data_IF_536108801298
#
_entry.id   IF_536108801298
#
_cell.length_a   1.000
_cell.length_b   1.000
_cell.length_c   1.000
_cell.angle_alpha   90.00
_cell.angle_beta   90.00
_cell.angle_gamma   90.00
#
_symmetry.space_group_name_H-M   'P 1'
#
loop_
_entity.id
_entity.type
_entity.pdbx_description
1 polymer ?
#
# COMPACT_ATOMS: atom_id res chain seq x y z
N UNK A 1 51.62 -8.83 -1.90
CA UNK A 1 50.74 -9.78 -1.22
C UNK A 1 50.31 -8.76 0.43
N UNK A 2 49.36 -7.49 -0.49
CA UNK A 2 49.13 -6.84 0.66
C UNK A 2 48.56 -7.62 1.80
N UNK A 3 48.64 -7.48 3.24
CA UNK A 3 47.99 -7.82 3.99
C UNK A 3 46.52 -7.61 4.56
N UNK A 4 45.35 -8.23 4.03
CA UNK A 4 44.20 -8.26 4.66
C UNK A 4 44.11 -7.83 6.22
N UNK A 5 44.09 -6.70 6.64
CA UNK A 5 43.95 -6.28 8.05
C UNK A 5 42.25 -6.22 8.56
N UNK A 6 41.81 -7.21 9.23
CA UNK A 6 40.45 -7.28 9.66
C UNK A 6 40.39 -5.55 10.06
N UNK A 7 39.73 -4.67 9.70
CA UNK A 7 39.06 -3.72 10.34
C UNK A 7 38.09 -4.44 11.94
N UNK A 8 38.10 -4.36 13.14
CA UNK A 8 37.35 -4.28 13.89
C UNK A 8 36.16 -3.92 13.52
N UNK A 9 35.13 -4.88 12.92
CA UNK A 9 33.88 -4.48 12.96
C UNK A 9 33.33 -5.27 14.43
N UNK A 10 33.53 -4.08 15.36
CA UNK A 10 32.64 -4.01 16.48
C UNK A 10 31.45 -4.85 15.87
N UNK A 11 30.65 -5.84 16.74
CA UNK A 11 29.10 -6.06 16.23
C UNK A 11 28.48 -4.95 16.71
N UNK A 12 28.50 -4.19 15.55
CA UNK A 12 27.15 -2.85 15.70
C UNK A 12 25.81 -3.31 15.79
N UNK A 13 25.27 -3.66 17.18
CA UNK A 13 24.06 -3.92 17.76
C UNK A 13 23.49 -2.62 17.63
N UNK A 14 22.04 -2.09 17.32
CA UNK A 14 21.23 -1.39 16.85
C UNK A 14 19.94 -1.43 17.80
N UNK A 15 20.24 -1.57 19.03
CA UNK A 15 19.01 -1.63 20.26
C UNK A 15 17.93 -0.72 20.15
N UNK A 16 17.11 -0.95 20.01
CA UNK A 16 15.54 -0.28 19.89
C UNK A 16 15.33 0.33 21.42
N UNK A 17 15.26 0.96 21.74
CA UNK A 17 15.01 1.57 23.08
C UNK A 17 13.52 2.70 23.26
N UNK A 18 12.87 2.84 22.36
CA UNK A 18 11.40 3.41 22.43
C UNK A 18 10.84 2.98 20.98
N UNK A 19 9.50 2.45 21.01
CA UNK A 19 8.42 2.68 20.07
C UNK A 19 7.37 3.54 20.42
N UNK A 20 6.68 4.04 19.51
CA UNK A 20 5.33 5.13 19.52
C UNK A 20 4.61 5.61 18.60
N UNK A 21 3.40 5.19 18.76
CA UNK A 21 2.62 5.09 17.68
C UNK A 21 1.91 6.77 17.47
N UNK A 22 1.37 7.17 16.75
CA UNK A 22 0.46 8.05 16.58
C UNK A 22 -0.38 7.93 15.66
N UNK A 23 -1.86 7.30 16.27
CA UNK A 23 -2.87 8.04 15.69
C UNK A 23 -3.19 9.17 15.44
N UNK A 24 -3.65 9.54 13.88
CA UNK A 24 -3.61 10.44 13.06
C UNK A 24 -4.38 10.97 12.57
N UNK A 25 -5.46 12.01 12.20
CA UNK A 25 -6.77 12.31 11.69
C UNK A 25 -6.84 13.44 10.92
N UNK A 26 -7.11 13.50 9.85
CA UNK A 26 -8.28 14.77 9.08
C UNK A 26 -9.35 14.59 8.96
N UNK A 27 -10.21 15.83 8.71
CA UNK A 27 -11.57 15.54 8.39
C UNK A 27 -11.94 15.74 6.93
N UNK A 28 -12.42 15.30 6.43
CA UNK A 28 -12.41 15.89 4.69
C UNK A 28 -14.24 16.92 4.94
N UNK A 29 -13.88 17.84 3.99
CA UNK A 29 -14.85 18.75 3.66
C UNK A 29 -16.31 18.08 3.31
N UNK A 30 -17.65 18.21 3.98
CA UNK A 30 -18.66 17.59 3.95
C UNK A 30 -18.99 17.55 2.38
N UNK A 31 -19.17 16.56 1.77
CA UNK A 31 -19.59 16.30 0.61
C UNK A 31 -18.33 15.77 -0.17
N UNK A 32 -17.30 16.00 0.01
CA UNK A 32 -16.01 16.63 -1.16
C UNK A 32 -15.34 15.19 -1.04
N UNK A 33 -15.57 14.37 -0.31
CA UNK A 33 -14.77 12.63 -0.14
C UNK A 33 -15.40 12.21 -1.26
N UNK A 34 -14.85 11.34 -2.13
CA UNK A 34 -15.44 10.50 -2.62
C UNK A 34 -16.24 9.30 -2.60
N UNK A 35 -17.21 8.63 -3.27
CA UNK A 35 -18.15 8.03 -2.89
C UNK A 35 -17.77 6.33 -3.94
N UNK A 36 -17.52 5.28 -2.90
CA UNK A 36 -16.72 4.30 -3.30
C UNK A 36 -17.86 2.96 -2.68
N UNK A 37 -17.43 1.84 -3.19
CA UNK A 37 -18.37 0.88 -3.14
C UNK A 37 -18.20 0.51 -1.55
N UNK A 38 -17.20 0.79 -0.43
CA UNK A 38 -17.34 1.22 1.06
C UNK A 38 -18.13 2.18 1.47
N UNK A 39 -18.56 3.12 1.09
CA UNK A 39 -19.35 4.20 1.29
C UNK A 39 -18.33 5.63 0.83
N UNK A 40 -19.24 6.70 1.19
CA UNK A 40 -18.46 8.14 1.17
C UNK A 40 -17.53 8.51 2.36
N UNK A 41 -16.51 8.46 1.89
CA UNK A 41 -15.34 9.16 2.74
C UNK A 41 -15.77 10.05 3.30
N UNK A 42 -15.03 10.55 5.09
CA UNK A 42 -16.01 11.21 5.76
C UNK A 42 -14.74 12.27 6.77
N UNK A 43 -13.50 11.21 6.73
CA UNK A 43 -12.10 11.60 7.29
C UNK A 43 -11.31 10.89 6.41
N UNK A 44 -10.01 11.04 6.59
CA UNK A 44 -8.77 10.22 6.48
C UNK A 44 -7.72 9.76 7.65
N UNK A 45 -7.94 8.56 8.46
CA UNK A 45 -7.25 8.05 9.17
C UNK A 45 -5.40 7.31 9.20
N UNK A 46 -4.10 7.73 9.53
CA UNK A 46 -3.27 6.97 9.60
C UNK A 46 -2.62 6.58 11.44
N UNK A 47 -2.08 5.67 11.14
CA UNK A 47 -1.07 5.61 12.34
C UNK A 47 0.43 5.27 12.21
N UNK A 48 0.64 6.27 11.96
CA UNK A 48 2.38 6.66 12.09
C UNK A 48 3.03 5.66 13.35
N UNK A 49 4.51 5.26 12.96
CA UNK A 49 5.11 4.54 13.83
C UNK A 49 6.42 5.05 14.29
N UNK A 50 7.34 5.37 15.12
CA UNK A 50 8.39 5.96 15.43
C UNK A 50 9.10 4.62 16.01
N UNK A 51 10.51 4.57 15.39
CA UNK A 51 11.16 3.55 16.33
C UNK A 51 12.75 4.38 16.60
N UNK A 52 12.87 4.05 17.54
CA UNK A 52 14.20 5.10 18.39
C UNK A 52 15.38 3.69 19.03
N UNK A 53 16.52 3.66 18.30
CA UNK A 53 17.32 2.97 18.89
C UNK A 53 18.47 3.89 19.95
N UNK A 54 19.37 2.95 20.39
CA UNK A 54 19.83 3.35 21.87
C UNK A 54 21.01 4.23 20.79
N UNK A 55 21.60 4.20 19.90
CA UNK A 55 22.64 5.29 19.32
C UNK A 55 21.87 6.60 18.86
N UNK A 56 20.30 6.46 19.01
CA UNK A 56 20.23 8.18 18.60
C UNK A 56 19.08 7.99 17.14
N UNK A 57 19.19 6.70 16.28
CA UNK A 57 18.71 6.66 14.89
C UNK A 57 17.17 6.83 14.95
N UNK A 58 16.38 7.07 14.45
CA UNK A 58 14.95 7.25 14.27
C UNK A 58 14.33 6.59 12.52
N UNK A 59 13.93 5.60 13.10
CA UNK A 59 12.81 5.50 11.98
C UNK A 59 11.71 5.87 11.76
N UNK A 60 11.04 5.73 10.69
CA UNK A 60 9.62 6.00 10.55
C UNK A 60 8.57 5.00 9.77
N UNK A 61 7.72 4.51 10.24
CA UNK A 61 6.35 3.48 9.34
C UNK A 61 5.40 4.21 9.59
N UNK A 62 4.94 3.08 8.48
CA UNK A 62 2.89 3.50 8.16
C UNK A 62 2.45 2.10 9.13
N UNK A 63 1.23 2.05 10.08
CA UNK A 63 0.57 0.90 9.67
C UNK A 63 -0.78 1.08 9.45
N UNK A 64 -1.50 0.62 8.25
CA UNK A 64 -2.46 0.99 8.56
C UNK A 64 -3.65 1.42 9.14
N UNK A 65 -4.78 1.90 9.05
CA UNK A 65 -5.79 2.02 10.05
C UNK A 65 -6.58 1.45 10.85
N UNK A 66 -6.96 0.11 9.49
CA UNK A 66 -8.06 -0.75 9.95
C UNK A 66 -9.64 -0.17 10.45
N UNK A 67 -9.67 1.19 9.96
CA UNK A 67 -10.52 1.77 10.43
C UNK A 67 -10.95 1.44 12.31
N UNK A 68 -10.13 1.51 12.86
CA UNK A 68 -9.60 1.32 14.29
C UNK A 68 -7.98 2.36 14.94
N UNK A 69 -7.53 3.14 14.16
CA UNK A 69 -6.58 3.65 14.50
C UNK A 69 -5.91 3.64 15.94
N UNK A 70 -7.15 3.90 16.53
CA UNK A 70 -6.50 4.42 17.97
C UNK A 70 -6.20 2.70 18.35
N UNK A 71 -6.85 1.70 18.37
CA UNK A 71 -6.90 0.43 18.69
C UNK A 71 -5.19 -0.22 18.10
N UNK A 72 -5.42 0.42 16.98
CA UNK A 72 -3.54 -0.23 15.84
C UNK A 72 -2.53 0.54 17.31
N UNK A 73 -2.83 1.92 17.21
CA UNK A 73 -1.39 2.54 18.02
C UNK A 73 -1.81 1.77 19.30
N UNK A 74 -2.86 1.49 20.18
CA UNK A 74 -2.46 0.95 20.96
C UNK A 74 -2.62 -0.42 21.41
N UNK A 75 -2.30 -1.41 20.56
CA UNK A 75 -1.48 -2.57 20.32
C UNK A 75 0.14 -2.61 20.21
N UNK A 76 0.77 -1.67 19.33
CA UNK A 76 1.91 -1.19 18.84
C UNK A 76 2.25 -0.63 20.47
N UNK A 77 2.16 0.13 21.26
CA UNK A 77 2.47 0.93 22.40
C UNK A 77 2.49 -0.61 23.58
N UNK A 78 1.24 -0.81 23.67
CA UNK A 78 1.04 -2.04 25.22
C UNK A 78 1.81 -3.45 24.65
N UNK A 79 1.74 -4.01 23.66
CA UNK A 79 2.20 -5.31 23.58
C UNK A 79 3.47 -5.58 22.40
N UNK A 80 3.32 -4.94 21.30
CA UNK A 80 4.43 -4.80 20.03
C UNK A 80 5.73 -4.73 20.59
N UNK A 81 5.55 -3.49 21.26
CA UNK A 81 6.13 -2.81 22.00
C UNK A 81 7.53 -3.57 23.07
N UNK A 82 6.81 -4.31 24.02
CA UNK A 82 7.14 -4.96 25.03
C UNK A 82 7.97 -6.24 24.59
N UNK A 83 7.38 -6.82 23.15
CA UNK A 83 8.36 -8.23 22.56
C UNK A 83 9.63 -7.89 21.98
N UNK A 84 9.86 -6.38 21.53
CA UNK A 84 10.83 -6.49 20.92
C UNK A 84 12.01 -5.38 21.89
N UNK A 85 11.35 -4.31 22.33
CA UNK A 85 12.34 -3.64 22.66
C UNK A 85 13.78 -4.42 23.71
N UNK A 86 14.66 -3.62 23.23
CA UNK A 86 16.14 -4.23 23.00
C UNK A 86 16.31 -4.95 22.73
N UNK A 87 15.69 -5.64 21.74
CA UNK A 87 16.34 -6.43 20.74
C UNK A 87 17.00 -5.41 19.30
N UNK A 88 17.99 -6.08 18.57
CA UNK A 88 18.59 -5.50 17.76
C UNK A 88 18.02 -4.90 16.19
N UNK A 89 17.83 -3.45 15.80
CA UNK A 89 16.41 -3.31 14.99
C UNK A 89 17.46 -3.94 13.29
N UNK A 90 18.53 -3.97 13.41
CA UNK A 90 19.19 -4.69 12.44
C UNK A 90 18.24 -5.97 11.82
N UNK A 91 17.76 -6.97 13.19
CA UNK A 91 16.95 -8.32 13.31
C UNK A 91 16.12 -8.05 12.61
N UNK A 92 15.32 -7.55 11.27
CA UNK A 92 14.09 -7.31 10.93
C UNK A 92 13.53 -8.78 10.91
N UNK A 93 13.84 -9.71 10.38
CA UNK A 93 13.46 -11.52 10.59
C UNK A 93 13.27 -11.83 11.83
N UNK A 94 14.10 -12.11 12.68
CA UNK A 94 14.03 -12.14 13.71
C UNK A 94 13.04 -11.18 14.70
N UNK A 95 12.79 -10.16 14.59
CA UNK A 95 11.53 -9.74 14.87
C UNK A 95 10.37 -9.64 14.74
N UNK A 96 10.31 -9.98 13.31
CA UNK A 96 9.04 -9.92 12.63
C UNK A 96 8.79 -11.71 13.09
N UNK A 97 9.53 -12.50 13.24
CA UNK A 97 9.65 -14.14 13.67
C UNK A 97 8.75 -14.10 15.08
N UNK A 98 9.45 -12.78 15.96
CA UNK A 98 8.68 -13.38 17.63
C UNK A 98 7.27 -12.57 17.37
N UNK A 99 7.05 -11.35 16.56
CA UNK A 99 6.04 -10.87 16.81
C UNK A 99 4.89 -12.25 15.87
N UNK A 100 5.21 -12.41 15.12
CA UNK A 100 4.24 -13.83 14.66
C UNK A 100 3.89 -14.78 16.07
N UNK A 101 5.04 -15.38 16.22
CA UNK A 101 5.21 -16.56 16.90
C UNK A 101 4.25 -16.00 18.29
N UNK A 102 4.11 -15.07 18.95
CA UNK A 102 3.98 -14.58 20.48
C UNK A 102 2.43 -14.30 20.55
N UNK A 103 2.38 -13.38 18.92
CA UNK A 103 0.79 -12.62 18.89
C UNK A 103 0.14 -13.11 17.98
N UNK A 104 0.23 -13.08 16.37
CA UNK A 104 0.20 -13.24 15.46
C UNK A 104 -0.27 -14.90 15.09
N UNK A 105 0.53 -15.89 15.03
CA UNK A 105 0.25 -16.84 14.73
C UNK A 105 -0.70 -17.81 16.04
N UNK A 106 -1.20 -17.08 17.38
CA UNK A 106 -1.76 -18.02 18.13
C UNK A 106 -2.66 -16.98 19.11
N UNK A 107 -3.19 -16.41 19.81
CA UNK A 107 -4.63 -15.41 20.20
C UNK A 107 -4.45 -14.07 19.87
N UNK A 108 -3.77 -14.00 19.14
CA UNK A 108 -3.65 -12.45 18.47
C UNK A 108 -4.64 -11.98 17.53
N UNK A 109 -4.69 -11.18 17.30
CA UNK A 109 -5.86 -9.96 16.84
C UNK A 109 -5.51 -10.41 15.05
N UNK A 110 -5.28 -10.98 14.77
CA UNK A 110 -5.42 -11.10 12.86
C UNK A 110 -4.83 -10.11 12.14
N UNK A 111 -5.07 -9.38 11.50
CA UNK A 111 -5.14 -8.77 10.47
C UNK A 111 -5.11 -7.25 11.29
N UNK A 112 -5.52 -7.10 12.50
CA UNK A 112 -5.22 -6.12 13.87
C UNK A 112 -3.80 -6.41 13.67
N UNK A 113 -3.24 -7.25 14.47
CA UNK A 113 -1.59 -7.27 14.53
C UNK A 113 -1.00 -7.21 12.99
N UNK A 114 -1.39 -8.01 12.33
CA UNK A 114 -0.25 -8.02 10.96
C UNK A 114 -0.56 -6.17 10.42
N UNK A 115 -1.61 -5.32 10.70
CA UNK A 115 -1.09 -3.72 10.49
C UNK A 115 -0.47 -3.35 11.56
N UNK A 116 -0.55 -3.49 12.68
CA UNK A 116 0.45 -3.32 13.85
C UNK A 116 1.86 -3.57 13.33
N UNK A 117 2.59 -4.42 13.44
CA UNK A 117 3.92 -4.89 12.90
C UNK A 117 4.26 -4.61 12.00
N UNK A 118 2.93 -3.99 10.87
CA UNK A 118 3.93 -3.27 9.05
C UNK A 118 4.38 -2.33 9.40
N UNK A 119 3.88 -1.23 10.69
CA UNK A 119 4.55 -0.08 10.43
C UNK A 119 5.66 0.02 11.59
N UNK A 120 5.51 -1.00 12.22
CA UNK A 120 7.15 -1.14 13.04
C UNK A 120 7.96 -1.87 12.28
N UNK A 121 8.09 -2.76 11.21
CA UNK A 121 8.93 -3.39 10.29
C UNK A 121 9.52 -2.09 9.25
N UNK A 122 8.21 -1.37 8.75
CA UNK A 122 8.72 0.06 7.84
C UNK A 122 9.60 0.78 8.67
N UNK A 123 9.40 1.11 9.77
CA UNK A 123 10.01 1.91 10.46
C UNK A 123 11.50 0.96 10.83
N UNK A 124 11.71 -0.09 11.34
CA UNK A 124 13.28 -0.84 11.24
C UNK A 124 13.52 -0.65 10.28
N UNK A 125 12.70 -0.70 8.89
CA UNK A 125 14.04 -0.61 7.25
C UNK A 125 14.40 0.55 7.70
N UNK A 126 13.51 2.00 7.67
CA UNK A 126 13.81 3.00 7.54
C UNK A 126 15.33 3.42 8.40
N UNK A 127 15.50 2.95 9.93
CA UNK A 127 16.40 3.20 10.89
C UNK A 127 17.14 2.12 10.18
N UNK A 128 17.26 1.43 9.81
CA UNK A 128 18.59 0.75 9.32
C UNK A 128 18.94 1.33 8.46
N UNK A 129 18.40 1.56 7.01
CA UNK A 129 18.90 2.39 6.07
C UNK A 129 18.98 3.71 6.12
N UNK A 130 19.15 3.98 7.33
CA UNK A 130 19.39 5.60 7.68
C UNK A 130 21.27 5.57 8.34
N UNK A 131 20.77 4.30 9.52
CA UNK A 131 22.11 3.75 10.22
C UNK A 131 23.20 3.44 9.17
N UNK A 132 23.01 3.03 8.09
CA UNK A 132 23.96 2.62 7.05
C UNK A 132 24.15 3.63 5.62
N UNK A 133 23.23 4.79 6.16
CA UNK A 133 22.96 5.76 5.15
C UNK A 133 23.61 5.60 3.00
N UNK A 134 22.04 4.35 3.44
CA UNK A 134 21.59 3.44 2.57
C UNK A 134 20.03 3.91 1.95
N UNK A 135 19.98 4.26 0.59
CA UNK A 135 17.87 4.25 0.93
C UNK A 135 17.45 2.66 0.93
N UNK A 136 16.87 2.50 0.80
CA UNK A 136 15.44 1.24 0.95
C UNK A 136 16.08 0.26 -0.13
N UNK A 137 15.67 0.72 -1.02
CA UNK A 137 16.14 0.13 -2.32
C UNK A 137 17.04 -0.55 -2.31
N UNK A 138 17.89 0.07 -2.15
CA UNK A 138 19.44 -0.74 -2.31
C UNK A 138 19.90 -1.35 -1.41
N UNK A 139 19.72 -1.71 -0.15
CA UNK A 139 19.33 -2.67 0.86
C UNK A 139 18.84 -3.48 0.49
N UNK A 140 17.79 -3.51 -0.46
CA UNK A 140 16.62 -4.52 -0.53
C UNK A 140 17.44 -5.03 -1.90
N UNK A 141 18.28 -5.17 -2.65
CA UNK A 141 19.14 -5.23 -3.88
C UNK A 141 18.57 -4.82 -4.71
N UNK A 142 17.57 -3.80 -4.96
CA UNK A 142 17.16 -2.63 -6.11
C UNK A 142 18.05 -2.37 -6.90
N UNK A 143 18.00 -1.06 -7.96
CA UNK A 143 18.47 -0.28 -8.27
C UNK A 143 17.57 0.95 -8.70
N UNK A 144 17.96 2.19 -8.78
CA UNK A 144 16.88 3.52 -8.93
C UNK A 144 16.47 3.54 -10.20
N UNK A 145 15.84 2.37 -10.37
CA UNK A 145 14.92 1.99 -11.97
C UNK A 145 13.59 3.04 -11.84
N UNK A 146 13.16 3.18 -12.63
CA UNK A 146 11.76 4.00 -13.26
C UNK A 146 10.64 2.97 -12.94
N UNK A 147 9.60 3.39 -12.26
CA UNK A 147 8.51 2.57 -12.18
C UNK A 147 7.11 3.06 -12.43
N UNK A 148 6.70 2.36 -13.24
CA UNK A 148 5.47 3.19 -14.15
C UNK A 148 4.65 3.08 -12.75
N UNK A 149 3.59 4.27 -12.94
CA UNK A 149 2.60 4.48 -11.99
C UNK A 149 1.40 5.13 -12.59
N UNK A 150 -0.04 4.96 -12.08
CA UNK A 150 -1.60 4.98 -12.48
C UNK A 150 -1.96 5.92 -10.94
N UNK A 151 -2.76 6.87 -11.42
CA UNK A 151 -3.63 7.63 -10.92
C UNK A 151 -4.60 6.81 -10.54
N UNK A 152 -4.49 7.11 -9.38
CA UNK A 152 -5.52 6.09 -8.42
C UNK A 152 -5.83 6.84 -6.87
N UNK A 153 -5.72 6.07 -5.60
CA UNK A 153 -5.87 6.36 -4.66
C UNK A 153 -7.53 6.33 -4.25
N UNK A 154 -7.77 7.99 -3.00
CA UNK A 154 -8.98 7.91 -3.07
C UNK A 154 -9.49 8.92 -3.79
N UNK A 155 -10.07 8.39 -5.33
CA UNK A 155 -10.12 9.37 -5.65
C UNK A 155 -10.61 9.31 -7.59
N UNK A 156 -11.06 9.29 -8.27
CA UNK A 156 -11.56 8.69 -9.46
C UNK A 156 -13.23 7.95 -8.85
N UNK A 157 -13.78 8.31 -8.14
CA UNK A 157 -15.08 7.91 -7.33
C UNK A 157 -16.32 7.69 -8.56
N UNK A 158 -17.24 7.27 -7.56
CA UNK A 158 -18.78 7.20 -8.58
C UNK A 158 -19.06 8.98 -8.69
N UNK A 159 -19.02 9.17 -9.97
CA UNK A 159 -19.91 10.23 -10.46
C UNK A 159 -20.21 10.62 -11.93
N UNK A 160 -20.58 11.25 -12.75
CA UNK A 160 -20.90 11.50 -13.68
C UNK A 160 -19.75 11.08 -14.75
N UNK A 161 -20.25 11.11 -16.15
CA UNK A 161 -18.99 10.64 -17.23
C UNK A 161 -18.08 11.61 -16.98
N UNK A 162 -18.92 13.16 -17.48
CA UNK A 162 -17.87 14.24 -17.86
C UNK A 162 -17.33 14.99 -16.54
N UNK A 163 -17.36 14.62 -15.39
CA UNK A 163 -17.18 15.30 -14.26
C UNK A 163 -15.70 14.14 -14.28
N UNK A 164 -15.92 12.58 -14.55
CA UNK A 164 -14.81 11.74 -14.45
C UNK A 164 -14.10 12.36 -15.50
N UNK A 165 -14.39 12.24 -16.60
CA UNK A 165 -13.46 12.94 -17.64
C UNK A 165 -12.52 13.99 -17.07
N UNK A 166 -13.05 15.08 -16.67
CA UNK A 166 -12.92 15.97 -15.91
C UNK A 166 -11.86 16.21 -14.78
N UNK A 167 -11.82 14.99 -14.04
CA UNK A 167 -11.00 14.85 -12.95
C UNK A 167 -9.84 13.83 -13.44
N UNK A 168 -10.18 13.00 -14.82
CA UNK A 168 -8.86 12.52 -14.82
C UNK A 168 -8.04 12.99 -15.73
N UNK A 169 -8.51 14.33 -16.71
CA UNK A 169 -7.38 14.89 -17.77
C UNK A 169 -6.50 15.75 -17.14
N UNK A 170 -6.01 16.31 -15.96
CA UNK A 170 -4.94 16.69 -15.50
C UNK A 170 -3.79 16.12 -15.33
N UNK A 171 -4.41 14.69 -14.64
CA UNK A 171 -3.40 13.60 -14.59
C UNK A 171 -2.89 13.18 -16.43
N UNK A 172 -3.28 12.90 -17.18
CA UNK A 172 -2.82 12.79 -18.46
C UNK A 172 -1.84 13.73 -18.74
N UNK A 173 -2.07 15.12 -18.73
CA UNK A 173 -1.23 16.18 -18.72
C UNK A 173 0.08 15.97 -17.73
N UNK A 174 0.06 15.69 -16.64
CA UNK A 174 0.83 15.49 -16.03
C UNK A 174 2.04 14.14 -16.13
N UNK A 175 1.32 13.64 -16.74
CA UNK A 175 2.17 12.18 -17.42
C UNK A 175 2.13 10.76 -17.47
N UNK A 176 0.43 10.57 -16.19
CA UNK A 176 0.25 9.22 -16.25
C UNK A 176 -0.27 8.70 -17.27
N UNK A 177 -0.29 7.03 -17.19
CA UNK A 177 -0.57 6.50 -18.61
C UNK A 177 -1.31 5.33 -18.24
N UNK A 178 -1.98 5.37 -17.26
CA UNK A 178 -3.05 4.58 -16.61
C UNK A 178 -3.57 5.29 -15.29
N UNK A 179 -4.55 4.69 -15.20
CA UNK A 179 -5.77 5.28 -14.68
C UNK A 179 -6.51 4.45 -13.78
N UNK A 180 -6.97 4.09 -12.02
CA UNK A 180 -8.22 3.50 -11.46
C UNK A 180 -9.33 4.39 -11.58
N UNK A 181 -10.24 3.70 -12.02
CA UNK A 181 -11.34 3.98 -11.59
C UNK A 181 -12.42 3.22 -10.84
N UNK A 182 -13.13 4.18 -10.19
CA UNK A 182 -13.92 3.02 -8.85
C UNK A 182 -15.39 2.47 -9.63
N UNK A 183 -15.43 1.04 -9.47
CA UNK A 183 -16.56 0.63 -9.93
C UNK A 183 -17.89 -0.07 -8.93
N UNK A 184 -18.45 -0.61 -9.24
CA UNK A 184 -18.74 -1.46 -8.09
C UNK A 184 -20.33 -0.81 -7.59
N UNK A 185 -21.04 -0.04 -8.16
CA UNK A 185 -22.20 1.20 -8.10
C UNK A 185 -23.04 0.21 -9.25
N UNK A 186 -23.41 0.96 -9.85
CA UNK A 186 -24.61 -0.15 -10.60
C UNK A 186 -23.62 -0.88 -12.04
N UNK A 187 -24.19 -1.45 -12.25
CA UNK A 187 -23.64 -2.37 -13.72
C UNK A 187 -23.57 -1.27 -15.23
N UNK A 188 -24.57 -0.65 -15.36
CA UNK A 188 -25.08 0.12 -16.23
C UNK A 188 -24.02 1.68 -16.14
N UNK A 189 -24.04 2.22 -14.71
CA UNK A 189 -23.49 3.41 -15.06
C UNK A 189 -22.08 3.35 -14.58
N UNK A 190 -21.31 1.78 -14.10
CA UNK A 190 -19.62 1.80 -14.51
C UNK A 190 -19.81 1.22 -15.75
N UNK A 191 -20.35 0.49 -16.62
CA UNK A 191 -20.10 0.77 -17.89
C UNK A 191 -20.12 2.44 -18.26
N UNK A 192 -20.99 2.83 -18.25
CA UNK A 192 -21.06 4.25 -19.01
C UNK A 192 -19.77 5.37 -18.57
N UNK A 193 -19.40 5.16 -17.48
CA UNK A 193 -18.01 5.23 -16.82
C UNK A 193 -16.94 5.01 -17.37
N UNK A 194 -16.83 3.83 -17.60
CA UNK A 194 -15.33 3.44 -18.11
C UNK A 194 -15.62 3.58 -20.16
N UNK A 195 -17.00 3.45 -20.54
CA UNK A 195 -17.02 4.05 -21.84
C UNK A 195 -16.36 5.04 -21.81
N UNK A 196 -16.85 6.21 -21.36
CA UNK A 196 -16.57 7.46 -21.05
C UNK A 196 -14.83 8.37 -21.57
N UNK A 197 -14.38 7.45 -20.60
CA UNK A 197 -13.00 7.61 -20.17
C UNK A 197 -12.64 7.15 -21.47
N UNK A 198 -12.65 5.55 -21.66
CA UNK A 198 -12.04 4.99 -23.41
C UNK A 198 -12.25 5.80 -24.71
N UNK A 199 -13.62 6.67 -24.39
CA UNK A 199 -13.81 7.72 -25.62
C UNK A 199 -13.07 8.74 -25.86
N UNK A 200 -12.82 9.31 -24.50
CA UNK A 200 -12.24 10.31 -24.06
C UNK A 200 -11.32 10.32 -24.69
N UNK A 201 -9.89 9.41 -23.60
CA UNK A 201 -8.49 9.03 -23.92
C UNK A 201 -7.79 8.05 -25.15
N UNK A 202 -8.81 7.19 -25.13
CA UNK A 202 -8.19 6.52 -26.70
C UNK A 202 -7.86 5.46 -25.62
N UNK A 203 -6.98 4.55 -26.60
CA UNK A 203 -6.38 3.21 -26.08
C UNK A 203 -5.31 3.11 -26.08
N UNK A 204 -4.44 4.32 -25.88
CA UNK A 204 -3.34 4.55 -25.32
C UNK A 204 -3.26 4.61 -24.06
N UNK A 205 -4.18 5.17 -23.33
CA UNK A 205 -4.33 4.82 -21.85
C UNK A 205 -4.86 3.36 -21.56
N UNK A 206 -4.21 3.06 -20.31
CA UNK A 206 -4.48 1.52 -19.51
C UNK A 206 -5.46 2.21 -18.82
N UNK A 207 -6.68 1.77 -18.71
CA UNK A 207 -8.14 1.54 -17.47
C UNK A 207 -8.10 0.69 -16.92
N UNK A 208 -7.83 1.12 -15.35
CA UNK A 208 -7.76 -0.12 -14.17
C UNK A 208 -9.31 0.21 -13.75
N UNK A 209 -9.52 -0.93 -12.45
CA UNK A 209 -10.91 -0.91 -12.13
C UNK A 209 -10.64 -1.11 -10.40
N UNK A 210 -11.24 -0.37 -9.85
CA UNK A 210 -11.51 -1.30 -8.11
C UNK A 210 -12.64 -0.88 -8.06
N UNK A 211 -13.43 -2.18 -7.49
CA UNK A 211 -14.99 -2.44 -6.88
C UNK A 211 -15.08 -2.09 -5.52
N UNK A 212 -13.85 -2.25 -4.75
CA UNK A 212 -14.07 -2.14 -3.34
C UNK A 212 -15.14 -2.93 -2.74
N UNK A 213 -15.09 -4.36 -3.22
CA UNK A 213 -16.07 -5.39 -2.82
C UNK A 213 -17.70 -5.01 -2.89
N UNK A 214 -17.83 -3.96 -3.92
CA UNK A 214 -19.10 -3.58 -4.18
C UNK A 214 -19.98 -4.65 -5.10
N UNK A 215 -19.73 -5.29 -5.45
CA UNK A 215 -20.05 -6.28 -6.86
C UNK A 215 -20.59 -7.61 -6.03
N UNK A 216 -21.67 -8.15 -6.15
CA UNK A 216 -21.80 -9.62 -6.44
C UNK A 216 -21.82 -10.24 -7.51
N UNK A 217 -21.62 -12.19 -7.80
CA UNK A 217 -21.13 -12.31 -8.97
C UNK A 217 -22.23 -12.43 -9.94
N UNK A 218 -23.23 -11.90 -10.06
CA UNK A 218 -24.67 -11.55 -10.99
C UNK A 218 -23.86 -10.50 -11.59
N UNK A 219 -23.64 -9.86 -10.90
CA UNK A 219 -23.07 -8.01 -11.61
C UNK A 219 -21.50 -8.40 -12.23
N UNK A 220 -21.11 -9.24 -11.35
CA UNK A 220 -19.80 -9.28 -12.37
C UNK A 220 -19.82 -9.89 -13.13
N UNK A 221 -20.80 -11.16 -13.84
CA UNK A 221 -21.37 -11.55 -14.92
C UNK A 221 -21.38 -10.72 -15.84
N UNK A 222 -21.99 -9.52 -15.66
CA UNK A 222 -22.47 -8.81 -16.48
C UNK A 222 -21.50 -7.84 -16.71
N UNK A 223 -20.59 -7.21 -16.02
CA UNK A 223 -19.63 -6.21 -16.73
C UNK A 223 -18.68 -7.21 -17.25
N UNK A 224 -18.19 -8.52 -17.06
CA UNK A 224 -16.78 -8.47 -17.04
C UNK A 224 -16.78 -8.18 -18.98
N UNK A 225 -18.03 -9.09 -19.31
CA UNK A 225 -17.27 -9.04 -21.18
C UNK A 225 -17.76 -7.29 -21.66
N UNK A 226 -18.33 -6.59 -20.87
CA UNK A 226 -17.82 -5.12 -21.10
C UNK A 226 -16.55 -4.16 -21.47
N UNK A 227 -15.87 -5.12 -19.64
CA UNK A 227 -14.71 -4.79 -19.45
C UNK A 227 -13.92 -5.45 -20.28
N UNK A 228 -13.69 -6.37 -20.99
CA UNK A 228 -12.79 -7.14 -22.14
C UNK A 228 -13.26 -6.18 -23.67
N UNK A 229 -14.30 -6.10 -23.57
CA UNK A 229 -14.91 -4.94 -24.77
C UNK A 229 -14.36 -3.28 -24.60
N UNK A 230 -13.77 -3.14 -23.14
CA UNK A 230 -13.10 -1.70 -23.59
C UNK A 230 -11.59 -1.60 -22.85
N UNK A 231 -10.91 -3.06 -23.15
CA UNK A 231 -9.40 -3.54 -23.00
C UNK A 231 -9.66 -2.82 -21.44
N UNK A 232 -9.81 -3.56 -20.28
CA UNK A 232 -9.62 -3.01 -19.28
C UNK A 232 -8.89 -3.88 -18.67
N UNK A 233 -8.04 -2.93 -18.21
CA UNK A 233 -6.65 -4.02 -17.17
C UNK A 233 -6.47 -4.81 -16.29
N UNK A 234 -7.27 -4.85 -15.36
CA UNK A 234 -7.91 -5.37 -14.47
C UNK A 234 -9.11 -4.90 -13.65
N UNK A 235 -10.15 -5.69 -13.12
CA UNK A 235 -10.71 -6.35 -11.98
C UNK A 235 -10.25 -6.04 -10.62
N UNK A 236 -10.26 -5.04 -10.06
CA UNK A 236 -9.80 -5.39 -8.63
C UNK A 236 -11.07 -5.30 -7.53
N UNK A 237 -10.71 -6.27 -6.41
CA UNK A 237 -11.86 -6.82 -5.32
C UNK A 237 -13.13 -6.49 -5.80
N UNK A 238 -13.73 -7.70 -6.33
CA UNK A 238 -15.22 -7.61 -6.53
C UNK A 238 -15.85 -8.07 -5.93
N UNK A 239 -15.19 -8.98 -4.81
CA UNK A 239 -15.43 -9.92 -3.61
C UNK A 239 -15.08 -8.94 -2.24
N UNK A 240 -15.07 -9.42 -1.31
CA UNK A 240 -14.38 -9.51 -0.47
C UNK A 240 -13.11 -11.10 -0.30
N UNK A 241 -12.22 -10.31 0.17
CA UNK A 241 -11.20 -11.22 0.40
C UNK A 241 -11.00 -12.70 0.84
N UNK A 242 -12.19 -12.98 1.54
CA UNK A 242 -11.99 -14.43 2.31
C UNK A 242 -13.37 -15.18 0.83
N UNK A 243 -13.68 -14.64 0.23
CA UNK A 243 -14.84 -14.99 -0.73
C UNK A 243 -14.17 -15.90 -2.06
N UNK A 244 -13.84 -16.65 -1.47
CA UNK A 244 -12.67 -17.77 -2.78
C UNK A 244 -13.47 -18.01 -3.79
N UNK A 245 -14.88 -18.41 -3.44
CA UNK A 245 -16.01 -18.91 -4.26
C UNK A 245 -16.29 -18.15 -4.97
N UNK A 246 -15.89 -16.89 -4.87
CA UNK A 246 -16.76 -15.89 -5.97
C UNK A 246 -16.09 -15.74 -7.32
N UNK A 247 -14.76 -15.84 -6.63
CA UNK A 247 -13.18 -15.44 -7.46
C UNK A 247 -13.17 -16.38 -8.37
N UNK A 248 -13.55 -17.62 -7.93
CA UNK A 248 -13.00 -19.03 -8.43
C UNK A 248 -14.24 -18.93 -9.68
N UNK A 249 -15.77 -18.46 -9.42
CA UNK A 249 -16.77 -18.30 -10.47
C UNK A 249 -16.51 -17.21 -11.60
N UNK A 250 -16.02 -16.29 -10.92
CA UNK A 250 -15.99 -14.88 -11.87
C UNK A 250 -14.61 -15.23 -12.77
N UNK A 251 -13.63 -15.51 -12.18
CA UNK A 251 -12.75 -16.34 -13.09
C UNK A 251 -12.96 -16.38 -15.04
N UNK A 252 -14.53 -17.22 -14.71
CA UNK A 252 -14.49 -17.62 -16.10
C UNK A 252 -15.46 -16.55 -16.86
N UNK A 253 -16.04 -15.54 -16.19
CA UNK A 253 -16.41 -14.88 -17.22
C UNK A 253 -15.84 -13.84 -17.97
N UNK A 254 -14.72 -13.77 -18.13
CA UNK A 254 -14.08 -12.93 -19.11
C UNK A 254 -12.51 -13.12 -19.22
N UNK A 255 -11.74 -12.49 -20.16
CA UNK A 255 -10.13 -12.34 -19.76
C UNK A 255 -9.84 -11.58 -19.02
N UNK A 256 -10.85 -10.19 -18.73
CA UNK A 256 -10.25 -9.29 -18.08
C UNK A 256 -9.37 -9.88 -16.30
N UNK A 257 -7.90 -9.56 -16.06
CA UNK A 257 -7.68 -10.16 -15.25
C UNK A 257 -8.19 -9.78 -13.14
N UNK A 258 -8.54 -10.36 -12.62
CA UNK A 258 -8.68 -10.42 -11.18
C UNK A 258 -7.49 -9.93 -10.56
N UNK A 259 -7.70 -8.55 -9.92
CA UNK A 259 -6.70 -8.34 -9.00
C UNK A 259 -7.10 -8.47 -7.42
N UNK A 260 -6.38 -8.72 -6.48
CA UNK A 260 -6.92 -8.50 -5.27
C UNK A 260 -5.23 -8.51 -4.37
N UNK A 261 -5.47 -7.98 -3.01
CA UNK A 261 -4.26 -8.72 -2.08
C UNK A 261 -4.11 -7.48 -0.96
N UNK A 262 -4.78 -6.11 -1.43
CA UNK A 262 -5.14 -4.89 0.01
C UNK A 262 -5.47 -5.45 1.62
N UNK A 263 -6.44 -6.70 1.30
CA UNK A 263 -7.07 -7.13 2.19
C UNK A 263 -6.58 -8.71 2.31
N UNK A 264 -5.26 -8.76 1.98
CA UNK A 264 -4.79 -10.34 2.83
C UNK A 264 -3.48 -10.16 3.59
N UNK A 265 -3.71 -10.58 4.47
CA UNK A 265 -2.48 -10.68 5.48
C UNK A 265 -1.46 -11.64 5.26
N UNK A 266 -0.43 -11.05 5.50
CA UNK A 266 0.71 -12.18 5.27
C UNK A 266 0.67 -13.39 3.94
N UNK A 267 2.32 -13.66 3.89
CA UNK A 267 2.60 -14.54 3.08
C UNK A 267 1.27 -16.03 3.17
N UNK A 268 0.94 -16.32 4.50
CA UNK A 268 -0.15 -17.21 4.64
C UNK A 268 -1.25 -17.38 3.88
N UNK A 269 -2.05 -15.73 3.98
CA UNK A 269 -3.26 -16.10 3.35
C UNK A 269 -2.70 -15.97 1.72
N UNK A 270 -1.76 -15.40 1.31
CA UNK A 270 -1.38 -15.06 0.19
C UNK A 270 -1.23 -16.75 -0.72
N UNK A 271 -0.96 -17.53 0.17
CA UNK A 271 -0.67 -19.05 -0.34
C UNK A 271 -1.90 -19.56 -0.47
N UNK A 272 -3.07 -19.16 0.14
CA UNK A 272 -4.42 -19.42 -0.31
C UNK A 272 -4.62 -19.00 -1.75
N UNK A 273 -4.48 -17.71 -2.24
CA UNK A 273 -4.29 -16.91 -3.27
C UNK A 273 -4.20 -17.43 -4.55
N UNK A 274 -2.71 -17.85 -4.16
CA UNK A 274 -1.67 -18.98 -4.58
C UNK A 274 -2.37 -20.41 -5.72
N UNK A 275 -2.85 -20.95 -4.59
CA UNK A 275 -3.81 -22.05 -4.50
C UNK A 275 -4.50 -22.09 -4.96
N UNK A 276 -5.59 -20.82 -5.11
CA UNK A 276 -6.82 -21.10 -6.33
C UNK A 276 -6.72 -20.46 -7.21
N UNK A 277 -5.33 -19.94 -7.43
CA UNK A 277 -4.68 -19.56 -9.07
C UNK A 277 -5.85 -18.92 -10.02
N UNK A 278 -6.65 -17.91 -9.18
CA UNK A 278 -7.56 -17.15 -9.90
C UNK A 278 -7.61 -15.59 -9.97
N UNK A 279 -6.71 -15.13 -9.13
CA UNK A 279 -6.31 -13.69 -8.77
C UNK A 279 -4.30 -13.80 -9.66
N UNK A 280 -4.95 -13.15 -10.64
CA UNK A 280 -3.32 -12.88 -11.19
C UNK A 280 -2.67 -12.07 -10.92
N UNK A 281 -3.36 -10.61 -10.76
CA UNK A 281 -2.49 -9.66 -10.42
C UNK A 281 -2.69 -9.44 -8.49
N UNK A 282 -1.47 -9.17 -7.77
CA UNK A 282 -1.33 -9.43 -6.37
C UNK A 282 -0.99 -8.16 -5.77
N UNK A 283 -1.72 -7.38 -4.97
CA UNK A 283 -1.78 -6.15 -4.64
C UNK A 283 -1.85 -5.89 -2.82
N UNK A 284 -0.13 -6.68 -2.80
CA UNK A 284 -0.06 -6.59 -1.23
C UNK A 284 -0.25 -4.98 -0.67
N UNK A 285 -0.55 -4.82 0.50
CA UNK A 285 0.10 -2.97 1.26
C UNK A 285 0.63 -3.13 2.04
N UNK A 286 1.85 -2.59 1.99
CA UNK A 286 3.02 -2.62 2.73
C UNK A 286 2.32 -2.08 4.33
N UNK A 287 1.85 -1.50 4.05
CA UNK A 287 1.15 -1.09 5.42
C UNK A 287 0.04 -2.01 5.88
N UNK A 288 -0.44 -3.13 5.69
CA UNK A 288 -1.21 -3.84 6.27
C UNK A 288 -0.71 -5.03 6.12
N UNK A 289 0.34 -5.78 5.02
CA UNK A 289 0.30 -7.27 5.19
C UNK A 289 1.79 -7.54 5.78
N UNK A 290 2.25 -7.01 6.46
CA UNK A 290 3.42 -7.83 7.63
C UNK A 290 4.42 -6.57 7.30
N UNK A 291 4.71 -5.71 6.84
CA UNK A 291 5.55 -4.50 6.35
C UNK A 291 6.40 -4.87 5.14
N UNK A 292 7.16 -4.45 4.89
CA UNK A 292 8.74 -4.47 3.79
C UNK A 292 9.14 -6.10 3.79
N UNK A 293 9.28 -6.36 5.19
CA UNK A 293 10.16 -8.04 5.47
C UNK A 293 9.32 -8.92 4.86
N UNK A 294 7.54 -8.43 4.95
CA UNK A 294 6.90 -9.50 4.54
C UNK A 294 6.53 -9.97 3.17
N UNK A 295 6.39 -8.64 2.51
CA UNK A 295 5.99 -8.53 1.38
C UNK A 295 6.78 -8.39 0.40
N UNK A 296 8.50 -8.25 0.68
CA UNK A 296 9.49 -9.24 -0.06
C UNK A 296 9.15 -10.47 -0.32
N UNK A 297 8.51 -11.25 0.87
CA UNK A 297 8.51 -12.65 0.75
C UNK A 297 7.41 -13.16 -0.30
N UNK A 298 6.48 -11.90 0.51
CA UNK A 298 5.33 -12.44 -1.19
C UNK A 298 5.52 -12.01 -2.54
N UNK A 299 6.42 -11.16 -2.62
CA UNK A 299 6.95 -11.15 -3.79
C UNK A 299 7.89 -11.82 -4.74
N UNK A 300 8.55 -12.32 -3.87
CA UNK A 300 9.49 -13.72 -3.82
C UNK A 300 8.52 -14.99 -4.37
N UNK A 301 7.42 -15.34 -3.53
CA UNK A 301 6.66 -16.23 -3.90
C UNK A 301 5.91 -16.30 -5.02
N UNK A 302 5.21 -14.50 -5.43
CA UNK A 302 4.47 -14.48 -6.66
C UNK A 302 5.59 -14.71 -7.77
N UNK A 303 7.03 -14.59 -7.74
CA UNK A 303 7.68 -14.35 -8.84
C UNK A 303 8.05 -15.90 -9.31
N UNK A 304 7.96 -16.54 -8.72
CA UNK A 304 8.21 -17.74 -8.88
C UNK A 304 6.90 -18.88 -9.76
N UNK A 305 5.78 -17.94 -9.88
CA UNK A 305 4.61 -18.05 -10.70
C UNK A 305 4.31 -16.99 -11.65
N UNK A 306 5.28 -16.13 -12.24
CA UNK A 306 5.43 -15.18 -12.67
C UNK A 306 3.84 -14.29 -12.70
N UNK A 307 3.35 -14.26 -11.12
CA UNK A 307 2.32 -12.95 -10.71
C UNK A 307 3.09 -11.75 -10.67
N UNK A 308 2.72 -10.76 -11.19
CA UNK A 308 3.17 -9.50 -10.91
C UNK A 308 2.60 -8.95 -9.72
N UNK A 309 3.39 -7.62 -9.19
CA UNK A 309 3.43 -7.33 -7.52
C UNK A 309 2.81 -5.69 -8.38
N UNK A 310 1.52 -5.26 -7.85
CA UNK A 310 0.97 -3.95 -7.86
C UNK A 310 0.68 -3.18 -6.21
N UNK A 311 1.49 -2.93 -5.39
CA UNK A 311 1.37 -2.43 -4.25
C UNK A 311 0.04 -1.60 -4.41
N UNK A 312 -1.10 -1.67 -3.42
CA UNK A 312 -2.09 -1.16 -2.54
C UNK A 312 -1.60 0.42 -1.73
N UNK A 313 -1.59 1.20 -1.97
CA UNK A 313 -0.95 2.34 -1.16
C UNK A 313 -1.33 3.81 -1.50
N UNK A 314 -2.30 3.64 -0.40
CA UNK A 314 -3.45 5.33 -0.56
C UNK A 314 -3.07 6.24 0.67
N UNK A 315 -2.72 6.12 1.77
CA UNK A 315 -2.41 6.65 2.86
C UNK A 315 -1.74 8.03 2.78
N UNK A 316 -0.41 7.22 3.17
CA UNK A 316 1.06 8.47 4.04
C UNK A 316 1.92 8.37 2.74
N UNK A 317 2.76 9.57 2.64
CA UNK A 317 3.87 9.70 1.68
C UNK A 317 4.32 8.64 2.03
N UNK A 318 5.02 8.32 3.46
CA UNK A 318 6.02 7.12 4.05
C UNK A 318 5.70 5.97 3.40
N UNK A 319 4.31 5.26 3.59
CA UNK A 319 3.92 4.06 3.09
C UNK A 319 3.80 3.94 1.10
N UNK A 320 3.55 4.93 0.54
CA UNK A 320 4.00 5.57 -0.78
C UNK A 320 5.38 5.03 -1.40
N UNK A 321 6.38 6.54 -0.53
CA UNK A 321 7.87 5.69 -0.79
C UNK A 321 8.26 4.37 -0.84
N UNK A 322 7.68 3.82 0.67
CA UNK A 322 8.36 2.42 0.56
C UNK A 322 7.87 1.40 -0.42
N UNK A 323 6.50 1.87 -1.06
CA UNK A 323 6.07 0.57 -1.95
C UNK A 323 6.77 1.04 -3.60
N UNK A 324 7.61 2.62 -3.56
CA UNK A 324 8.00 2.26 -4.45
C UNK A 324 9.44 2.01 -4.70
N UNK A 325 10.12 1.85 -3.37
CA UNK A 325 11.27 1.23 -3.10
C UNK A 325 11.11 -0.52 -3.53
N UNK A 326 10.08 -0.95 -2.84
CA UNK A 326 9.47 -2.28 -2.85
C UNK A 326 9.98 -2.64 -4.46
N UNK A 327 9.26 -2.08 -5.19
CA UNK A 327 8.66 -1.95 -6.78
C UNK A 327 10.33 -1.76 -7.19
N UNK A 328 10.52 -0.89 -6.72
CA UNK A 328 12.54 -0.78 -7.65
C UNK A 328 13.63 -1.77 -7.35
N UNK A 329 13.37 -3.21 -6.17
CA UNK A 329 14.05 -3.61 -5.71
C UNK A 329 13.12 -5.28 -6.06
N UNK A 330 11.96 -5.45 -6.43
CA UNK A 330 11.71 -6.82 -6.47
C UNK A 330 11.56 -7.41 -8.66
N UNK A 331 12.17 -8.45 -9.05
CA UNK A 331 12.13 -8.38 -10.23
C UNK A 331 10.20 -8.60 -11.04
N UNK A 332 9.36 -9.20 -9.98
CA UNK A 332 8.09 -9.10 -10.88
C UNK A 332 7.50 -7.68 -10.29
N UNK A 333 8.33 -6.20 -10.28
CA UNK A 333 7.56 -5.43 -10.18
C UNK A 333 6.52 -4.66 -11.23
N UNK A 334 5.44 -4.25 -11.03
CA UNK A 334 4.46 -4.04 -11.85
C UNK A 334 4.26 -2.21 -11.32
N UNK A 335 3.04 -1.52 -11.36
CA UNK A 335 2.46 -0.39 -11.50
C UNK A 335 2.71 -0.17 -9.84
N UNK A 336 3.07 1.36 -9.61
CA UNK A 336 2.47 1.94 -8.17
C UNK A 336 1.81 2.39 -8.46
N UNK A 337 0.97 2.57 -7.32
CA UNK A 337 -0.42 3.55 -7.33
C UNK A 337 -0.17 4.70 -6.38
N UNK A 338 -0.26 5.60 -7.72
CA UNK A 338 0.15 6.88 -7.02
C UNK A 338 -1.68 7.72 -6.65
N UNK A 339 -1.89 7.59 -4.76
CA UNK A 339 -2.67 8.55 -4.85
C UNK A 339 -2.65 9.98 -5.04
N UNK A 340 -3.69 10.50 -6.27
CA UNK A 340 -4.22 11.69 -6.55
C UNK A 340 -5.03 12.49 -6.49
N UNK A 341 -5.63 11.64 -4.51
CA UNK A 341 -7.09 12.45 -3.97
C UNK A 341 -6.13 14.23 -3.97
N UNK A 342 -7.21 14.61 -3.79
CA UNK A 342 -7.21 16.35 -3.88
C UNK A 342 -6.99 17.29 -2.73
N UNK A 343 -7.12 16.31 -1.77
CA UNK A 343 -6.89 16.58 -0.08
C UNK A 343 -6.52 15.48 0.61
N UNK A 344 -5.54 14.82 0.32
CA UNK A 344 -4.14 14.05 1.10
C UNK A 344 -3.26 14.46 1.82
N UNK A 345 -3.67 15.23 2.85
CA UNK A 345 -2.45 15.89 4.05
C UNK A 345 -1.64 14.84 4.53
N UNK A 346 -1.99 13.88 4.58
CA UNK A 346 -0.60 12.56 4.95
C UNK A 346 -0.22 12.40 3.72
N UNK A 347 -0.38 12.90 2.61
CA UNK A 347 0.85 13.07 1.19
C UNK A 347 1.77 14.39 1.59
N UNK A 348 0.65 15.15 1.68
CA UNK A 348 1.09 16.49 1.00
C UNK A 348 1.55 17.63 2.19
N UNK A 349 1.82 17.05 3.29
CA UNK A 349 1.95 18.17 4.48
C UNK A 349 2.45 17.13 5.77
N UNK A 350 2.35 15.90 5.42
CA UNK A 350 2.93 15.01 7.06
C UNK A 350 4.61 15.50 7.23
N UNK A 351 4.85 15.57 5.74
CA UNK A 351 6.60 15.03 5.67
C UNK A 351 7.01 15.71 3.99
N UNK A 352 8.42 15.31 4.13
CA UNK A 352 8.85 15.89 2.82
C UNK A 352 8.15 14.90 1.99
N UNK A 353 8.28 15.48 0.38
CA UNK A 353 7.41 15.13 -0.44
C UNK A 353 7.99 13.33 -1.05
N UNK A 354 6.85 12.83 -1.06
CA UNK A 354 7.66 10.80 -1.26
C UNK A 354 7.77 10.71 -2.57
N UNK A 355 6.97 11.57 -3.17
CA UNK A 355 7.29 10.86 -5.39
C UNK A 355 6.77 12.03 -6.15
N UNK A 356 7.48 12.03 -7.56
CA UNK A 356 7.08 13.16 -8.02
C UNK A 356 6.76 12.24 -9.51
N UNK A 357 5.66 12.23 -10.39
CA UNK A 357 5.51 11.83 -11.23
C UNK A 357 6.15 12.33 -12.87
N UNK A 358 6.92 11.29 -13.59
CA UNK A 358 8.02 11.84 -14.87
C UNK A 358 6.90 11.88 -16.15
N UNK A 359 7.37 12.87 -16.67
CA UNK A 359 6.88 12.86 -18.01
C UNK A 359 6.64 11.08 -18.73
N UNK A 360 7.51 10.56 -18.83
CA UNK A 360 7.28 9.16 -18.95
C UNK A 360 6.70 8.21 -18.25
N UNK A 361 5.44 9.12 -17.09
CA UNK A 361 4.21 7.75 -16.42
C UNK A 361 5.16 7.10 -15.41
N UNK A 362 6.39 7.43 -15.23
CA UNK A 362 7.15 6.75 -13.99
C UNK A 362 7.27 7.50 -12.92
N UNK A 363 7.66 7.11 -11.35
CA UNK A 363 8.12 7.83 -10.36
C UNK A 363 9.21 6.94 -10.45
N UNK A 364 10.51 7.51 -9.32
CA UNK A 364 11.64 6.74 -8.78
C UNK A 364 11.91 6.52 -7.58
N UNK A 365 12.75 5.90 -6.72
CA UNK A 365 12.78 5.93 -5.18
C UNK A 365 13.54 6.94 -4.86
N UNK A 366 13.27 7.45 -3.86
CA UNK A 366 14.16 8.65 -3.24
C UNK A 366 15.45 8.28 -2.65
N UNK A 367 16.43 8.75 -2.90
CA UNK A 367 17.79 8.35 -2.70
C UNK A 367 18.17 9.06 -1.20
N UNK A 368 17.74 9.65 -0.47
CA UNK A 368 17.70 9.73 1.23
C UNK A 368 18.10 8.24 1.59
N UNK A 369 18.68 8.39 2.67
CA UNK A 369 18.74 7.09 3.86
C UNK A 369 17.51 6.62 3.96
N UNK A 370 17.39 5.58 4.22
CA UNK A 370 16.16 5.09 4.89
C UNK A 370 14.80 5.11 3.39
N UNK A 371 14.05 5.03 4.21
CA UNK A 371 12.43 5.11 3.31
C UNK A 371 12.67 6.92 2.09
N UNK A 372 13.37 7.50 3.00
CA UNK A 372 13.91 8.92 2.75
C UNK A 372 13.00 10.25 2.99
N UNK A 373 11.55 10.14 3.35
CA UNK A 373 10.60 10.84 3.81
C UNK A 373 10.33 11.09 5.08
N UNK A 374 11.17 12.68 5.19
CA UNK A 374 10.93 13.13 6.33
C UNK A 374 9.96 13.34 7.21
N UNK A 375 9.43 13.13 8.19
CA UNK A 375 8.31 12.67 9.00
C UNK A 375 8.27 14.06 9.88
N UNK A 376 6.99 15.13 9.87
CA UNK A 376 6.75 16.02 10.66
C UNK A 376 6.37 15.67 11.87
N UNK A 377 6.78 15.39 13.18
CA UNK A 377 6.20 15.65 14.58
C UNK A 377 4.95 16.46 14.74
N UNK A 378 5.26 17.70 14.55
CA UNK A 378 4.71 19.08 14.79
C UNK A 378 3.01 18.59 13.92
N UNK A 379 3.38 18.24 12.57
CA UNK A 379 1.78 17.95 11.67
C UNK A 379 1.19 16.75 12.57
N UNK A 380 1.93 15.50 13.35
CA UNK A 380 1.25 14.79 14.02
C UNK A 380 0.38 15.30 15.11
N UNK A 381 1.02 16.26 16.32
CA UNK A 381 0.71 16.53 16.97
C UNK A 381 -0.52 17.86 16.73
N UNK A 382 -0.88 18.53 15.78
CA UNK A 382 -1.52 19.28 15.09
C UNK A 382 -3.23 18.30 14.58
N UNK A 383 -2.60 16.85 14.36
CA UNK A 383 -3.61 16.42 13.71
C UNK A 383 -4.08 14.80 14.89
N UNK A 384 -4.40 15.25 15.86
CA UNK A 384 -4.51 14.24 17.03
C UNK A 384 -5.64 12.95 16.26
N UNK A 385 -6.14 11.34 17.05
CA UNK A 385 -6.91 10.84 16.27
C UNK A 385 -8.39 11.35 16.44
N UNK A 386 -9.31 11.27 15.29
CA UNK A 386 -10.70 11.56 15.84
C UNK A 386 -11.15 10.17 15.18
N UNK A 387 -12.51 10.32 16.47
CA UNK A 387 -12.93 9.19 16.64
C UNK A 387 -14.07 9.16 15.72
N UNK A 388 -14.46 7.83 15.66
CA UNK A 388 -16.13 7.28 14.88
C UNK A 388 -15.48 6.67 13.56
N UNK A 389 -16.07 6.72 12.38
CA UNK A 389 -15.52 5.82 11.11
C UNK A 389 -15.46 6.89 10.20
N UNK A 390 -14.66 6.10 9.08
CA UNK A 390 -13.46 7.06 8.38
C UNK A 390 -14.89 7.02 6.82
N UNK A 391 -15.82 6.02 6.92
CA UNK A 391 -16.99 6.34 5.75
C UNK A 391 -18.18 5.99 6.24
N UNK A 392 -19.34 6.58 5.64
CA UNK A 392 -20.61 6.15 6.21
C UNK A 392 -21.39 5.93 4.59
#
# INVERSE_FOLDING_TARGET
VAGFHPSKHEDRRMKIVDIKAFPTSFPLPPNSGPRLGIGQAVKRDAVMVKVVTEDGIVGWGESHHGRAHTAIAKLLETTLRQLVLGMDAFDTTGIWARIYNYQLASHGMGAGTAMAMSGLDMALWDAKGKALNLPLYKLLGGSARAVPAYAGGVALGYQPPAQLIDEAAPHMEAGYKAVKLRVGDTVRDDIARMEAVRDAFGHELEILTDANIGYNIAQVRQVMPEMDRLNIGWLEEPFPAHDHRSYAEAHGFGSTPLAAGENHFTRFEFTRVLEDDVIRIWQPDLSKCGGVTETMRIAAMASAFKIPIHPHSSMTGVNQAASIHLLAAIDNGGYFEADVSRANKFRDELGSEPWRIGKDGCVRPLEAPGIGVEVDEAFLKAHPAIEGPGYV
#
